data_IF_611601083731
#
_entry.id   IF_611601083731
#
_cell.length_a   1.000
_cell.length_b   1.000
_cell.length_c   1.000
_cell.angle_alpha   90.00
_cell.angle_beta   90.00
_cell.angle_gamma   90.00
#
_symmetry.space_group_name_H-M   'P 1'
#
loop_
_entity.id
_entity.type
_entity.pdbx_description
1 polymer ?
#
# COMPACT_ATOMS: atom_id res chain seq x y z
N UNK A 1 8.33 -19.83 -1.45
CA UNK A 1 9.06 -18.78 -1.39
C UNK A 1 8.59 -18.01 0.16
N UNK A 2 9.29 -17.40 0.80
CA UNK A 2 9.64 -16.57 1.09
C UNK A 2 8.41 -14.98 1.07
N UNK A 3 9.05 -14.76 0.49
CA UNK A 3 8.62 -13.21 -0.30
C UNK A 3 7.00 -13.46 -0.98
N UNK A 4 6.70 -14.41 -0.83
CA UNK A 4 5.05 -14.89 -1.27
C UNK A 4 4.33 -14.73 0.12
N UNK A 5 5.21 -15.70 1.40
CA UNK A 5 4.52 -15.49 2.27
C UNK A 5 4.68 -14.02 3.18
N UNK A 6 5.17 -13.21 2.75
CA UNK A 6 5.29 -11.83 3.29
C UNK A 6 4.26 -10.99 2.46
N UNK A 7 4.03 -11.19 1.75
CA UNK A 7 2.25 -10.49 0.93
C UNK A 7 1.53 -10.86 1.16
N UNK A 8 1.20 -12.36 1.29
CA UNK A 8 0.04 -12.62 1.30
C UNK A 8 -0.53 -13.40 2.95
N UNK A 9 -0.01 -13.22 4.01
CA UNK A 9 0.13 -13.19 5.26
C UNK A 9 0.45 -12.39 6.19
N UNK A 10 0.04 -12.10 7.39
CA UNK A 10 0.27 -11.68 8.07
C UNK A 10 1.47 -11.88 9.14
N UNK A 11 1.76 -13.00 9.05
CA UNK A 11 3.30 -13.18 9.81
C UNK A 11 3.50 -14.59 9.72
N UNK A 12 4.69 -14.98 9.78
CA UNK A 12 5.14 -16.45 9.43
C UNK A 12 6.55 -16.24 10.50
N UNK A 13 6.72 -16.89 11.57
CA UNK A 13 7.93 -17.02 12.84
C UNK A 13 9.14 -17.49 12.13
N UNK A 14 10.17 -16.72 11.20
CA UNK A 14 11.41 -17.51 10.80
C UNK A 14 11.98 -18.71 11.83
N UNK A 15 12.32 -19.80 11.51
CA UNK A 15 13.34 -20.33 12.32
C UNK A 15 14.62 -20.21 11.98
N UNK A 16 15.16 -20.25 10.51
CA UNK A 16 16.25 -20.32 10.02
C UNK A 16 16.39 -18.65 8.96
N UNK A 17 16.70 -18.04 8.88
CA UNK A 17 17.04 -16.82 7.67
C UNK A 17 18.53 -17.14 7.39
N UNK A 18 18.58 -18.06 6.56
CA UNK A 18 19.40 -18.06 5.39
C UNK A 18 19.53 -17.74 4.11
N UNK A 19 20.45 -16.91 3.66
CA UNK A 19 20.32 -16.00 2.58
C UNK A 19 19.82 -16.74 1.40
N UNK A 20 19.88 -18.06 0.98
CA UNK A 20 19.42 -18.80 0.06
C UNK A 20 17.96 -19.17 0.57
N UNK A 21 17.75 -19.80 1.57
CA UNK A 21 16.06 -20.67 2.28
C UNK A 21 15.99 -20.45 3.42
N UNK A 22 14.90 -19.68 3.09
CA UNK A 22 14.07 -19.29 4.66
C UNK A 22 12.82 -20.14 4.89
N UNK A 23 13.25 -21.10 6.09
CA UNK A 23 12.50 -21.89 7.24
C UNK A 23 11.59 -21.14 7.70
N UNK A 24 9.86 -22.00 8.10
CA UNK A 24 9.26 -20.91 9.26
C UNK A 24 8.70 -21.94 10.11
N UNK A 25 8.87 -21.48 11.13
CA UNK A 25 7.68 -22.71 12.19
C UNK A 25 6.18 -22.86 11.45
N UNK A 26 6.01 -23.83 11.32
CA UNK A 26 4.51 -24.05 10.82
C UNK A 26 2.82 -24.10 11.52
N UNK A 27 4.07 -23.80 13.03
CA UNK A 27 2.98 -23.63 14.48
C UNK A 27 2.64 -22.06 14.71
N UNK A 28 3.21 -21.52 14.10
CA UNK A 28 3.34 -20.01 14.51
C UNK A 28 3.06 -18.97 13.21
N UNK A 29 2.34 -19.20 12.50
CA UNK A 29 1.19 -18.79 11.39
C UNK A 29 0.56 -17.64 11.67
N UNK A 30 0.50 -16.65 11.09
CA UNK A 30 -0.77 -15.45 10.92
C UNK A 30 -1.22 -15.18 9.59
N UNK A 31 -1.93 -16.40 9.23
CA UNK A 31 -2.67 -17.00 7.30
C UNK A 31 -3.67 -15.11 7.38
N UNK A 32 -3.41 -14.93 5.82
CA UNK A 32 -3.85 -13.41 5.30
C UNK A 32 -3.62 -12.62 5.63
N UNK A 33 -3.77 -11.00 5.15
CA UNK A 33 -3.45 -10.02 5.96
C UNK A 33 -4.73 -9.48 6.75
N UNK A 34 -4.20 -9.35 8.32
CA UNK A 34 -5.14 -8.91 9.14
C UNK A 34 -4.47 -7.49 9.61
N UNK A 35 -5.52 -6.85 10.26
CA UNK A 35 -5.12 -5.48 11.18
C UNK A 35 -3.31 -5.52 11.40
N UNK A 36 -2.67 -6.63 12.10
CA UNK A 36 -1.67 -6.47 12.25
C UNK A 36 -0.51 -6.60 11.36
N UNK A 37 -0.52 -6.27 9.89
CA UNK A 37 0.11 -6.41 8.90
C UNK A 37 0.28 -4.87 8.57
N UNK A 38 -0.52 -4.22 8.75
CA UNK A 38 -0.31 -2.65 8.52
C UNK A 38 -0.21 -1.67 9.83
N UNK A 39 -0.81 -2.05 11.14
CA UNK A 39 -0.89 -1.47 12.42
C UNK A 39 0.30 -2.03 13.27
N UNK A 40 0.72 -3.34 12.73
CA UNK A 40 1.89 -4.09 13.88
C UNK A 40 1.45 -5.05 14.87
N UNK A 41 2.36 -5.63 15.87
CA UNK A 41 1.51 -6.40 16.75
C UNK A 41 0.84 -5.54 17.31
N UNK A 42 -1.00 -6.12 17.79
CA UNK A 42 -1.83 -5.41 18.06
C UNK A 42 -2.39 -6.39 19.62
N UNK A 43 -1.45 -7.38 20.33
CA UNK A 43 -1.56 -8.07 21.47
C UNK A 43 -1.69 -6.85 22.80
N UNK A 44 -0.60 -6.28 22.97
CA UNK A 44 -0.68 -4.93 23.60
C UNK A 44 -2.08 -3.77 23.70
N UNK A 45 -2.26 -3.75 22.78
CA UNK A 45 -3.35 -2.96 22.02
C UNK A 45 -4.44 -3.29 22.76
N UNK A 46 -5.01 -4.58 22.53
CA UNK A 46 -6.08 -5.00 22.66
C UNK A 46 -6.26 -4.87 24.27
N UNK A 47 -4.71 -5.47 25.14
CA UNK A 47 -4.92 -5.50 26.60
C UNK A 47 -5.08 -4.42 27.04
N UNK A 48 -4.57 -3.23 26.54
CA UNK A 48 -5.08 -1.95 27.24
C UNK A 48 -6.59 -1.23 26.88
N UNK A 49 -6.92 -1.23 25.92
CA UNK A 49 -8.72 -1.22 25.62
C UNK A 49 -9.55 -2.24 26.59
N UNK A 50 -8.96 -3.51 26.79
CA UNK A 50 -9.91 -4.37 27.59
C UNK A 50 -10.33 -3.48 28.85
N UNK A 51 -8.53 -2.98 29.16
CA UNK A 51 -8.85 -2.41 30.71
C UNK A 51 -8.97 -0.96 30.85
N UNK A 52 -9.11 0.08 29.64
CA UNK A 52 -9.67 0.92 29.28
C UNK A 52 -10.39 1.35 28.84
N UNK A 53 -12.07 1.23 28.63
CA UNK A 53 -12.90 0.58 27.15
C UNK A 53 -13.16 2.61 26.49
N UNK A 54 -13.15 3.11 27.62
CA UNK A 54 -13.14 4.92 27.03
C UNK A 54 -11.95 5.49 26.42
N UNK A 55 -11.32 5.20 26.43
CA UNK A 55 -9.88 5.34 25.70
C UNK A 55 -10.52 5.31 24.69
N UNK A 56 -9.98 6.86 23.80
CA UNK A 56 -10.13 6.52 22.41
C UNK A 56 -8.78 6.59 21.23
N UNK A 57 -7.76 6.97 22.02
CA UNK A 57 -6.23 7.01 21.13
C UNK A 57 -6.01 5.85 21.48
N UNK A 58 -5.36 5.69 20.22
CA UNK A 58 -4.45 4.25 19.50
C UNK A 58 -3.32 4.26 20.35
N UNK A 59 -3.60 3.39 21.57
CA UNK A 59 -1.94 2.92 22.36
C UNK A 59 -1.91 1.86 22.07
N UNK A 60 -0.45 1.85 21.76
CA UNK A 60 0.69 0.71 21.75
C UNK A 60 0.22 -0.62 20.51
N UNK A 61 -0.05 0.51 19.44
CA UNK A 61 0.00 0.39 17.80
C UNK A 61 0.25 1.55 17.58
N UNK A 62 0.87 1.07 15.77
CA UNK A 62 0.91 2.44 15.15
C UNK A 62 -0.26 2.49 14.02
N UNK A 63 -0.40 3.43 14.30
CA UNK A 63 -1.54 4.70 13.80
C UNK A 63 -1.36 5.28 12.52
N UNK A 64 -1.60 4.74 10.92
CA UNK A 64 -0.71 5.41 9.58
C UNK A 64 -1.05 6.64 9.92
N UNK A 65 -2.01 7.37 9.98
CA UNK A 65 -1.80 8.81 10.53
C UNK A 65 -1.15 9.44 10.79
N UNK A 66 -0.45 9.27 12.35
CA UNK A 66 0.97 9.98 12.47
C UNK A 66 2.08 9.76 11.75
N UNK A 67 2.05 8.71 10.91
CA UNK A 67 3.58 8.24 9.85
C UNK A 67 3.89 9.68 9.44
N UNK A 68 5.01 9.72 9.01
CA UNK A 68 5.68 10.85 7.76
C UNK A 68 4.33 10.02 6.36
N UNK A 69 4.83 10.83 5.40
CA UNK A 69 4.02 9.90 3.50
C UNK A 69 5.26 8.79 3.47
N UNK A 70 6.40 9.17 3.32
CA UNK A 70 7.07 8.10 3.03
C UNK A 70 6.63 6.60 4.10
N UNK A 71 6.83 6.81 5.32
CA UNK A 71 6.52 5.65 5.84
C UNK A 71 5.31 4.79 5.53
N UNK A 72 4.04 5.92 5.03
CA UNK A 72 2.85 5.55 4.92
C UNK A 72 2.83 4.77 3.51
N UNK A 73 3.84 5.06 2.53
CA UNK A 73 4.21 4.44 0.98
C UNK A 73 4.94 3.50 1.53
N UNK A 74 5.80 3.02 2.34
CA UNK A 74 6.45 1.87 2.43
C UNK A 74 5.41 0.85 2.79
N UNK A 75 4.42 1.11 4.32
CA UNK A 75 3.71 0.04 4.37
C UNK A 75 2.87 -0.62 3.47
N UNK A 76 2.61 0.16 2.63
CA UNK A 76 1.99 -0.30 1.11
C UNK A 76 2.84 -1.37 0.06
N UNK A 77 4.10 -0.21 0.26
CA UNK A 77 5.04 -0.92 -1.34
C UNK A 77 5.26 -2.30 -0.56
N UNK A 78 5.89 -2.76 0.39
CA UNK A 78 6.42 -3.81 0.87
C UNK A 78 5.65 -4.96 0.07
N UNK A 79 4.07 -4.55 -0.31
CA UNK A 79 3.33 -5.58 -1.13
C UNK A 79 3.36 -5.30 -2.64
N UNK A 80 3.21 -3.89 -2.60
CA UNK A 80 2.47 -3.37 -4.08
C UNK A 80 3.81 -2.32 -4.87
N UNK A 81 5.11 -3.49 -4.41
CA UNK A 81 6.19 -2.15 -5.35
C UNK A 81 6.53 -3.26 -6.54
N UNK A 82 6.04 -4.37 -6.78
CA UNK A 82 6.93 -5.42 -7.67
C UNK A 82 7.44 -5.76 -7.15
N UNK A 83 8.58 -6.74 -8.08
CA UNK A 83 9.62 -7.86 -7.52
C UNK A 83 10.80 -6.97 -6.61
N UNK A 84 10.90 -7.35 -5.27
CA UNK A 84 11.69 -6.89 -3.84
C UNK A 84 12.86 -8.07 -3.59
N UNK A 85 13.85 -7.50 -3.56
CA UNK A 85 15.14 -8.23 -3.17
C UNK A 85 15.58 -7.90 -1.79
N UNK A 86 15.03 -9.36 -0.67
CA UNK A 86 15.81 -8.85 0.77
C UNK A 86 16.71 -8.82 0.85
N UNK A 87 17.12 -7.81 2.16
CA UNK A 87 18.22 -7.13 2.47
C UNK A 87 18.50 -7.83 4.17
N UNK A 88 17.62 -7.70 4.78
CA UNK A 88 16.54 -8.88 6.17
C UNK A 88 15.75 -9.85 6.21
N UNK A 89 15.85 -10.84 6.73
CA UNK A 89 14.79 -11.83 7.00
C UNK A 89 13.66 -11.55 6.42
N UNK A 90 12.75 -12.26 5.62
CA UNK A 90 11.11 -11.94 5.57
C UNK A 90 10.31 -12.04 7.05
N UNK A 91 9.42 -10.70 7.29
CA UNK A 91 8.87 -10.80 8.32
C UNK A 91 9.50 -9.52 9.20
N UNK A 92 10.62 -8.80 8.96
CA UNK A 92 11.41 -7.91 9.77
C UNK A 92 11.15 -7.26 9.71
N UNK A 93 10.76 -6.54 8.66
CA UNK A 93 10.31 -5.29 8.80
C UNK A 93 9.09 -4.79 9.27
N UNK A 94 9.37 -3.43 10.02
CA UNK A 94 8.54 -2.57 11.27
C UNK A 94 7.48 -1.75 10.65
N UNK A 95 6.61 -1.48 10.59
CA UNK A 95 5.65 -0.39 10.41
C UNK A 95 6.18 0.82 10.76
N UNK A 96 6.47 1.88 10.22
CA UNK A 96 6.75 3.37 10.36
C UNK A 96 8.54 3.57 10.32
N UNK A 97 9.29 2.22 9.88
CA UNK A 97 10.36 2.20 9.50
C UNK A 97 10.93 2.34 7.81
N UNK A 98 12.25 2.61 7.82
CA UNK A 98 12.62 2.82 6.22
C UNK A 98 12.47 1.14 5.34
N UNK A 99 11.30 1.29 4.65
CA UNK A 99 11.59 -0.43 3.80
C UNK A 99 13.12 -0.25 2.93
N UNK A 100 13.52 0.67 2.75
CA UNK A 100 14.62 0.48 1.78
C UNK A 100 15.79 -0.05 2.84
N UNK A 101 16.06 -0.41 4.22
CA UNK A 101 16.90 -1.07 5.38
C UNK A 101 16.63 -2.58 4.67
N UNK A 102 15.38 -2.91 4.80
CA UNK A 102 14.73 -4.30 4.41
C UNK A 102 14.80 -4.65 3.34
N UNK A 103 14.40 -3.97 2.38
CA UNK A 103 14.67 -4.72 1.00
C UNK A 103 14.29 -3.82 -0.20
N UNK A 104 15.08 -3.71 -1.48
CA UNK A 104 14.61 -3.44 -2.73
C UNK A 104 13.94 -3.38 -4.02
N UNK A 105 13.62 -2.48 -4.74
CA UNK A 105 13.14 -2.88 -5.79
C UNK A 105 14.10 -3.34 -6.61
N UNK A 106 13.64 -4.53 -7.12
CA UNK A 106 14.85 -5.31 -8.05
C UNK A 106 14.30 -4.48 -9.78
N UNK A 107 13.18 -3.81 -9.58
CA UNK A 107 12.57 -3.14 -10.96
C UNK A 107 13.10 -1.86 -11.08
N UNK A 108 14.17 -1.73 -12.27
CA UNK A 108 14.85 -0.36 -12.78
C UNK A 108 13.52 0.41 -12.79
N UNK A 109 13.98 1.82 -12.23
CA UNK A 109 13.09 2.79 -12.01
C UNK A 109 13.30 3.67 -13.32
N UNK A 110 14.04 3.57 -14.44
CA UNK A 110 14.65 4.37 -15.38
C UNK A 110 13.16 4.75 -16.84
N UNK A 111 12.38 4.20 -17.26
CA UNK A 111 11.33 4.21 -17.75
C UNK A 111 9.95 3.58 -17.13
N UNK A 112 8.92 4.16 -17.74
CA UNK A 112 7.56 3.66 -17.26
C UNK A 112 7.13 2.91 -17.68
N UNK A 113 7.90 2.06 -18.97
CA UNK A 113 7.84 0.77 -18.94
C UNK A 113 7.94 -0.80 -18.48
N UNK A 114 9.09 -0.04 -18.03
CA UNK A 114 9.30 -1.27 -17.04
C UNK A 114 8.54 -1.51 -15.54
N UNK A 115 8.01 -0.09 -15.71
CA UNK A 115 7.45 -0.40 -14.21
C UNK A 115 5.66 -0.90 -14.09
N UNK A 116 5.51 -0.97 -15.11
CA UNK A 116 4.31 -1.92 -15.61
C UNK A 116 4.31 -3.13 -15.49
N UNK A 117 4.32 -3.57 -13.95
CA UNK A 117 4.93 -5.33 -13.77
C UNK A 117 3.83 -5.42 -12.92
N UNK A 118 3.11 -6.42 -12.77
CA UNK A 118 2.52 -7.08 -12.06
C UNK A 118 2.67 -7.03 -10.58
N UNK A 119 1.86 -6.29 -10.01
CA UNK A 119 1.86 -5.65 -8.18
C UNK A 119 2.80 -4.72 -7.77
N UNK A 120 3.40 -3.44 -9.14
CA UNK A 120 4.09 -2.04 -8.70
C UNK A 120 2.95 -1.00 -8.45
N UNK A 121 2.59 -1.07 -8.50
CA UNK A 121 1.27 -0.03 -7.83
C UNK A 121 2.29 0.93 -7.14
N UNK A 122 3.19 0.78 -6.39
CA UNK A 122 3.87 2.15 -5.68
C UNK A 122 4.94 2.49 -6.39
N UNK A 123 5.37 1.57 -7.52
CA UNK A 123 5.94 2.47 -9.20
C UNK A 123 5.45 3.19 -9.92
N UNK A 124 4.63 2.75 -10.44
CA UNK A 124 3.27 3.46 -11.36
C UNK A 124 2.76 5.10 -10.65
N UNK A 125 2.48 5.17 -9.27
CA UNK A 125 1.90 6.27 -8.24
C UNK A 125 3.67 7.03 -8.54
N UNK A 126 4.30 6.40 -8.05
CA UNK A 126 5.58 7.88 -7.74
C UNK A 126 6.33 8.24 -9.24
N UNK A 127 6.14 7.53 -10.17
CA UNK A 127 6.14 7.83 -11.19
C UNK A 127 4.60 9.48 -11.79
N UNK A 128 4.24 9.24 -11.30
CA UNK A 128 2.74 9.86 -11.87
C UNK A 128 3.24 11.13 -11.41
N UNK A 129 2.67 12.38 -12.54
CA UNK A 129 2.11 13.82 -12.22
C UNK A 129 1.70 14.06 -11.19
N UNK A 130 0.68 13.57 -10.90
CA UNK A 130 0.24 13.63 -9.58
C UNK A 130 1.00 13.53 -8.26
N UNK A 131 1.69 11.94 -7.99
CA UNK A 131 2.36 12.08 -7.04
C UNK A 131 3.32 13.25 -7.24
N UNK A 132 3.69 13.59 -7.85
CA UNK A 132 5.26 14.68 -8.14
C UNK A 132 4.41 16.09 -7.98
N UNK A 133 3.84 16.08 -7.70
CA UNK A 133 2.93 17.85 -8.00
C UNK A 133 1.76 17.97 -6.86
N UNK A 134 1.88 17.04 -5.86
CA UNK A 134 0.90 16.58 -4.95
C UNK A 134 1.65 16.23 -3.51
N UNK A 135 0.70 16.19 -2.38
CA UNK A 135 1.00 15.49 -1.01
C UNK A 135 0.76 13.87 -1.07
N UNK A 136 -0.05 13.75 -1.63
CA UNK A 136 -0.99 12.57 -2.11
C UNK A 136 -0.15 10.90 -1.79
N UNK A 137 -1.06 10.03 -1.01
CA UNK A 137 -0.02 9.09 -0.90
C UNK A 137 -1.37 7.79 -1.14
N UNK A 138 -1.34 6.45 -1.60
CA UNK A 138 -2.26 5.54 -1.78
C UNK A 138 -3.64 5.56 -0.81
N UNK A 139 -3.86 6.05 0.19
CA UNK A 139 -4.72 6.59 0.77
C UNK A 139 -5.42 7.61 0.52
N UNK A 140 -5.29 8.49 -0.48
CA UNK A 140 -5.71 9.30 -1.10
C UNK A 140 -7.04 9.50 -1.84
N UNK A 141 -6.47 7.77 -2.54
CA UNK A 141 -7.14 7.07 -3.72
C UNK A 141 -8.10 6.11 -2.96
N UNK A 142 -7.81 5.11 -2.11
CA UNK A 142 -7.66 3.97 -1.31
C UNK A 142 -8.41 3.74 0.16
N UNK A 143 -9.53 3.43 0.51
CA UNK A 143 -9.69 3.23 1.82
C UNK A 143 -9.58 1.82 2.30
N UNK A 144 -8.64 1.40 2.47
CA UNK A 144 -7.86 -0.16 3.28
C UNK A 144 -9.14 -0.71 3.84
N UNK A 145 -9.45 0.38 4.44
CA UNK A 145 -10.35 -0.84 6.12
C UNK A 145 -12.21 -0.94 4.95
N UNK A 146 -12.28 -0.80 3.84
CA UNK A 146 -13.38 -0.93 2.87
C UNK A 146 -12.91 -1.88 1.72
N UNK A 147 -14.18 -2.47 1.00
CA UNK A 147 -14.02 -3.54 0.02
C UNK A 147 -14.62 -2.79 -1.13
N UNK A 148 -13.51 -2.27 -1.81
CA UNK A 148 -13.26 -1.44 -3.11
C UNK A 148 -13.94 -1.82 -4.75
N UNK A 149 -14.32 -3.21 -4.59
CA UNK A 149 -13.90 -3.91 -5.81
C UNK A 149 -15.45 -3.62 -5.94
N UNK A 150 -14.78 -2.97 -7.92
CA UNK A 150 -15.54 -3.01 -8.81
C UNK A 150 -16.64 -1.19 -8.50
N UNK A 151 -15.91 -0.36 -7.25
CA UNK A 151 -16.26 0.68 -7.55
C UNK A 151 -16.12 1.91 -8.20
N UNK A 152 -16.28 2.13 -9.77
CA UNK A 152 -15.33 2.67 -10.39
C UNK A 152 -16.07 4.60 -10.25
N UNK A 153 -17.15 4.59 -9.89
CA UNK A 153 -17.54 6.20 -9.47
C UNK A 153 -16.65 6.45 -8.37
N UNK A 154 -16.91 5.80 -7.02
CA UNK A 154 -16.02 5.75 -6.09
C UNK A 154 -14.82 6.37 -6.07
N UNK A 155 -13.66 5.71 -7.14
CA UNK A 155 -12.42 6.50 -7.49
C UNK A 155 -12.60 7.23 -8.49
N UNK A 156 -13.36 7.10 -9.71
CA UNK A 156 -13.83 8.57 -10.09
C UNK A 156 -14.15 10.09 -9.18
N UNK A 157 -14.76 10.13 -8.51
CA UNK A 157 -14.74 11.04 -7.20
C UNK A 157 -13.93 11.35 -6.55
N UNK A 158 -12.98 10.53 -6.36
CA UNK A 158 -11.91 10.90 -5.76
C UNK A 158 -10.91 11.45 -6.60
N UNK A 159 -10.97 11.26 -8.06
CA UNK A 159 -9.98 12.36 -8.87
C UNK A 159 -10.34 13.36 -9.14
N UNK A 160 -11.61 13.35 -8.89
CA UNK A 160 -12.56 14.74 -9.40
C UNK A 160 -12.42 15.66 -8.06
N UNK A 161 -11.53 15.22 -6.91
CA UNK A 161 -11.28 15.95 -5.51
C UNK A 161 -10.56 16.75 -6.39
N UNK A 162 -9.74 16.78 -6.85
CA UNK A 162 -8.41 17.75 -7.41
C UNK A 162 -8.52 18.09 -8.84
N UNK A 163 -9.48 17.56 -9.82
CA UNK A 163 -9.62 17.83 -11.47
C UNK A 163 -10.68 18.23 -11.34
N UNK A 164 -11.15 19.15 -10.61
CA UNK A 164 -12.34 19.94 -10.94
C UNK A 164 -12.60 20.75 -12.53
N UNK A 165 -14.23 20.52 -12.72
CA UNK A 165 -14.42 21.41 -14.10
C UNK A 165 -13.74 22.86 -14.55
N UNK A 166 -12.83 23.18 -15.33
CA UNK A 166 -12.72 24.34 -15.58
C UNK A 166 -11.56 25.23 -14.40
N UNK A 167 -11.00 23.86 -13.79
CA UNK A 167 -10.08 24.10 -12.82
C UNK A 167 -8.35 24.30 -13.47
N UNK A 168 -7.56 24.16 -12.35
CA UNK A 168 -5.68 24.32 -13.53
C UNK A 168 -5.52 22.84 -13.53
N UNK A 169 -6.58 22.10 -12.70
CA UNK A 169 -5.97 20.76 -12.98
C UNK A 169 -6.79 20.37 -13.49
N UNK A 170 -7.97 20.78 -14.77
CA UNK A 170 -8.55 20.08 -15.87
C UNK A 170 -8.20 19.44 -16.61
N UNK A 171 -8.77 17.87 -16.92
CA UNK A 171 -8.03 16.83 -17.74
C UNK A 171 -8.48 17.13 -19.03
N UNK A 172 -7.78 18.00 -20.08
CA UNK A 172 -7.73 18.48 -21.49
C UNK A 172 -7.64 17.32 -22.37
N UNK A 173 -7.67 15.78 -22.26
CA UNK A 173 -7.13 15.22 -22.79
C UNK A 173 -8.50 14.84 -23.81
N UNK A 174 -8.99 14.62 -25.05
CA UNK A 174 -9.71 14.40 -26.08
C UNK A 174 -9.64 12.95 -25.63
N UNK A 175 -11.03 11.83 -25.48
CA UNK A 175 -11.37 11.01 -25.90
C UNK A 175 -10.42 10.18 -27.03
N UNK A 176 -10.10 8.87 -26.99
CA UNK A 176 -8.32 8.87 -27.91
C UNK A 176 -10.00 7.95 -29.00
N UNK A 177 -10.06 8.29 -30.56
CA UNK A 177 -11.07 7.43 -31.41
C UNK A 177 -10.96 6.03 -31.11
N UNK A 178 -11.91 5.01 -31.11
CA UNK A 178 -11.94 3.67 -31.13
C UNK A 178 -11.76 3.07 -29.39
N UNK A 179 -11.43 4.10 -28.70
CA UNK A 179 -11.86 3.42 -26.82
C UNK A 179 -12.80 3.90 -26.59
N UNK A 180 -13.19 3.16 -25.74
CA UNK A 180 -14.77 3.39 -24.95
C UNK A 180 -14.62 4.55 -24.20
N UNK A 181 -16.20 5.41 -24.07
CA UNK A 181 -15.92 6.57 -23.48
C UNK A 181 -15.18 6.77 -22.27
N UNK A 182 -14.51 7.30 -21.57
CA UNK A 182 -14.33 7.25 -20.46
C UNK A 182 -15.51 7.95 -19.18
N UNK A 183 -14.97 7.16 -18.26
CA UNK A 183 -16.31 7.34 -17.15
C UNK A 183 -17.25 9.06 -17.15
N UNK A 184 -16.31 10.43 -17.45
CA UNK A 184 -16.73 11.52 -17.78
C UNK A 184 -17.66 12.13 -19.21
N UNK A 185 -17.61 10.92 -19.86
CA UNK A 185 -18.17 10.75 -21.29
C UNK A 185 -19.45 9.92 -20.91
N UNK A 186 -19.79 9.84 -20.29
CA UNK A 186 -21.57 9.07 -19.56
C UNK A 186 -21.74 10.02 -19.15
N UNK A 187 -22.40 11.62 -19.73
CA UNK A 187 -23.36 12.63 -18.77
C UNK A 187 -23.36 12.43 -17.48
N UNK A 188 -22.74 13.25 -16.44
CA UNK A 188 -23.45 13.80 -15.70
C UNK A 188 -24.13 15.05 -15.73
N UNK A 189 -25.44 14.76 -15.02
CA UNK A 189 -26.35 16.15 -15.35
C UNK A 189 -26.07 17.33 -15.71
#
# INVERSE_FOLDING_TARGET
PARCLECHSTFFKPEKAVRERETFDPDQVMLGVTCERCHGPAGDHVRFHRKHPDERKAENIVNPASLTRQQRLDNCALCHSGLRENLMPSFSYLIGENLGDYSYSSTPADSTATLDVPGNQYGLLTASKCFKMSALDCSSCHNVHVRETNQLEVFSNRCMNCHVDGGKNFCTQRAIPGQPPRPRDRGAP
#
